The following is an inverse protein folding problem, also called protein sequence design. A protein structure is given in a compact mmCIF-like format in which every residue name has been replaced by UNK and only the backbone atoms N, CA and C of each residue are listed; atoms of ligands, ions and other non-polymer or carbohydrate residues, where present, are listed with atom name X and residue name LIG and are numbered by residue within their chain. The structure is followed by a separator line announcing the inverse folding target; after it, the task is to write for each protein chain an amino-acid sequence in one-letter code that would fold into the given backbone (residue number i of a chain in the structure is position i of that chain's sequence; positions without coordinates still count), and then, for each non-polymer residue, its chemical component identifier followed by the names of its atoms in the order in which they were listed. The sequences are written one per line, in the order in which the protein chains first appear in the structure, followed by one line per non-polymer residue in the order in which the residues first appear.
data_IF_354885844642
#
_entry.id   IF_354885844642
#
_cell.length_a   1.000
_cell.length_b   1.000
_cell.length_c   1.000
_cell.angle_alpha   90.00
_cell.angle_beta   90.00
_cell.angle_gamma   90.00
#
_symmetry.space_group_name_H-M   'P 1'
#
loop_
_entity.id
_entity.type
_entity.pdbx_description
1 polymer ?
#
# COMPACT_ATOMS: atom_id res chain seq x y z
N UNK A 1 -5.23 -7.09 -0.89
CA UNK A 1 -6.80 -6.77 -1.32
C UNK A 1 -6.76 -5.32 -1.11
N UNK A 2 -7.41 -4.41 -2.18
CA UNK A 2 -7.49 -3.01 -2.11
C UNK A 2 -9.08 -2.78 -2.05
N UNK A 3 -9.62 -2.38 -1.03
CA UNK A 3 -10.83 -2.13 -0.53
C UNK A 3 -11.46 -0.85 -0.57
N UNK A 4 -12.88 -0.37 -0.51
CA UNK A 4 -13.49 0.54 -0.25
C UNK A 4 -14.63 0.61 0.85
N UNK A 5 -14.76 1.72 1.66
CA UNK A 5 -16.39 1.08 2.39
C UNK A 5 -17.67 1.92 1.31
N UNK A 6 -18.95 1.40 1.43
CA UNK A 6 -19.84 1.59 0.30
C UNK A 6 -20.32 3.06 0.12
N UNK A 7 -19.70 3.91 1.12
CA UNK A 7 -19.71 5.35 0.17
C UNK A 7 -18.68 6.29 -0.36
N UNK A 8 -17.63 4.90 -0.26
CA UNK A 8 -16.32 5.46 -1.20
C UNK A 8 -15.53 6.70 -0.43
N UNK A 9 -15.86 6.75 1.33
CA UNK A 9 -14.88 8.09 1.97
C UNK A 9 -13.80 7.24 2.40
N UNK A 10 -13.64 6.17 2.49
CA UNK A 10 -12.47 5.59 3.08
C UNK A 10 -12.19 3.95 2.05
N UNK A 11 -10.26 4.53 2.34
CA UNK A 11 -9.64 2.88 1.39
C UNK A 11 -8.98 2.47 2.39
N UNK A 12 -8.64 0.97 1.91
CA UNK A 12 -8.09 0.45 3.18
C UNK A 12 -7.36 -0.73 1.78
N UNK A 13 -6.20 -1.21 2.79
CA UNK A 13 -5.62 -2.86 2.45
C UNK A 13 -6.46 -3.88 3.00
N UNK A 14 -6.71 -4.79 2.58
CA UNK A 14 -7.33 -6.01 2.92
C UNK A 14 -8.39 -6.16 3.87
N UNK A 15 -8.70 -5.02 4.71
CA UNK A 15 -9.95 -5.21 5.78
C UNK A 15 -10.23 -3.23 6.09
N UNK A 16 -11.96 -3.46 6.17
CA UNK A 16 -12.41 -2.34 6.55
C UNK A 16 -11.81 -1.44 8.02
N UNK A 17 -11.72 -0.16 8.24
CA UNK A 17 -11.27 0.38 9.51
C UNK A 17 -12.25 -0.38 10.69
N UNK A 18 -11.55 -1.20 11.82
CA UNK A 18 -12.40 -2.23 12.62
C UNK A 18 -12.71 -3.45 12.46
N UNK A 19 -11.92 -3.61 11.40
CA UNK A 19 -11.83 -5.10 10.92
C UNK A 19 -10.80 -5.80 10.54
N UNK A 20 -10.52 -7.34 11.86
CA UNK A 20 -9.08 -7.63 11.49
C UNK A 20 -8.30 -7.75 9.87
N UNK A 21 -6.86 -7.46 10.10
CA UNK A 21 -6.31 -7.23 9.40
C UNK A 21 -6.14 -5.77 8.26
N UNK A 22 -7.17 -5.05 8.78
CA UNK A 22 -7.20 -2.96 8.36
C UNK A 22 -5.80 -3.03 8.52
N UNK A 23 -5.05 -2.86 6.70
CA UNK A 23 -3.52 -1.82 6.82
C UNK A 23 -2.62 -2.55 7.99
N UNK A 24 -2.58 -3.50 7.66
CA UNK A 24 -1.66 -4.76 8.44
C UNK A 24 -0.30 -4.28 9.03
N UNK A 25 0.56 -3.72 10.42
CA UNK A 25 1.76 -3.60 10.24
C UNK A 25 2.77 -4.65 10.39
N UNK A 26 3.15 -4.50 9.10
CA UNK A 26 4.74 -5.45 8.72
C UNK A 26 5.60 -5.79 9.64
N UNK A 27 6.08 -6.50 10.30
CA UNK A 27 7.32 -6.47 11.14
C UNK A 27 8.32 -7.00 10.42
N UNK A 28 9.28 -6.92 10.50
CA UNK A 28 10.71 -7.26 9.29
C UNK A 28 12.28 -7.02 10.02
N UNK A 29 12.98 -7.83 9.50
CA UNK A 29 14.30 -7.48 9.61
C UNK A 29 15.09 -6.54 8.63
N UNK A 30 15.96 -6.37 8.40
CA UNK A 30 17.19 -5.31 7.84
C UNK A 30 17.74 -6.77 6.46
N UNK A 31 17.28 -6.84 5.25
CA UNK A 31 17.70 -7.69 4.42
C UNK A 31 16.81 -9.11 4.27
N UNK A 32 15.02 -8.87 5.35
CA UNK A 32 14.11 -9.75 4.79
C UNK A 32 13.42 -9.62 3.66
N UNK A 33 12.67 -10.40 2.47
CA UNK A 33 12.09 -10.43 1.69
C UNK A 33 10.94 -10.05 1.87
N UNK A 34 9.81 -8.97 1.82
CA UNK A 34 8.46 -8.91 1.87
C UNK A 34 7.93 -8.60 0.51
N UNK A 35 7.33 -9.63 0.16
CA UNK A 35 6.54 -9.79 -1.15
C UNK A 35 4.87 -9.09 -0.86
N UNK A 36 4.10 -8.27 -1.56
CA UNK A 36 3.06 -7.54 -1.62
C UNK A 36 2.30 -8.35 -2.98
N UNK A 37 1.32 -9.25 -2.83
CA UNK A 37 0.40 -9.54 -3.47
C UNK A 37 -0.57 -8.87 -3.93
N UNK A 38 -0.76 -7.80 -4.68
CA UNK A 38 -1.71 -7.04 -4.93
C UNK A 38 -3.33 -7.38 -6.06
N UNK A 39 -3.78 -7.12 -5.27
CA UNK A 39 -5.59 -7.06 -6.27
C UNK A 39 -6.29 -6.23 -5.74
N UNK A 40 -7.14 -5.07 -6.64
CA UNK A 40 -7.85 -4.42 -6.73
C UNK A 40 -9.23 -4.66 -6.40
N UNK A 41 -9.91 -5.26 -5.23
CA UNK A 41 -11.16 -6.35 -5.11
C UNK A 41 -12.21 -5.50 -4.89
N UNK A 42 -11.59 -3.92 -5.23
CA UNK A 42 -12.67 -2.73 -4.77
C UNK A 42 -13.47 -2.13 -6.11
N UNK A 43 -13.92 -0.96 -6.43
CA UNK A 43 -14.48 -0.58 -7.89
C UNK A 43 -13.16 0.70 -7.75
N UNK A 44 -12.54 1.37 -6.59
CA UNK A 44 -11.98 2.44 -7.04
C UNK A 44 -10.70 2.11 -8.06
N UNK A 45 -10.05 3.14 -8.02
CA UNK A 45 -8.47 2.83 -8.70
C UNK A 45 -7.63 3.05 -7.80
N UNK A 46 -6.58 2.06 -8.00
CA UNK A 46 -5.42 2.03 -6.88
C UNK A 46 -3.99 1.85 -8.02
N UNK A 47 -2.89 1.98 -7.01
CA UNK A 47 -1.65 1.82 -7.60
C UNK A 47 -0.99 1.64 -5.92
N UNK A 48 0.50 1.48 -6.11
CA UNK A 48 0.97 1.03 -5.28
C UNK A 48 2.72 1.32 -5.18
N UNK A 49 2.90 1.61 -3.89
CA UNK A 49 4.43 1.61 -3.69
C UNK A 49 4.73 1.82 -2.40
N UNK A 50 6.11 1.39 -2.02
CA UNK A 50 6.94 1.63 -0.80
C UNK A 50 7.44 3.06 -0.63
N UNK A 51 7.45 3.62 0.50
CA UNK A 51 8.04 5.00 1.05
C UNK A 51 8.59 5.02 2.08
N UNK A 52 9.53 5.57 2.58
CA UNK A 52 9.84 6.65 3.91
C UNK A 52 8.76 7.95 4.39
N UNK A 53 8.78 8.42 3.06
CA UNK A 53 7.85 9.41 3.61
C UNK A 53 6.55 9.24 4.20
N UNK A 54 6.55 10.18 5.73
CA UNK A 54 5.17 9.61 6.59
C UNK A 54 3.74 10.80 5.84
N UNK A 55 3.92 11.38 4.86
CA UNK A 55 2.54 12.14 4.15
C UNK A 55 3.50 11.85 2.64
N UNK A 56 2.27 12.34 1.95
CA UNK A 56 2.06 12.75 0.53
C UNK A 56 2.00 11.39 -0.17
N UNK A 57 2.15 11.17 -1.88
CA UNK A 57 1.72 10.30 -2.13
C UNK A 57 3.56 9.43 -3.28
N UNK A 58 4.19 10.38 -3.11
CA UNK A 58 5.43 10.52 -4.00
C UNK A 58 6.84 9.59 -3.03
N UNK A 59 8.08 9.39 -3.18
CA UNK A 59 9.26 9.16 -2.30
C UNK A 59 9.05 7.65 -2.87
N UNK A 60 8.63 6.75 -3.80
CA UNK A 60 8.60 5.71 -4.44
C UNK A 60 9.71 5.05 -4.41
N UNK A 61 9.98 3.95 -3.43
CA UNK A 61 11.19 3.01 -3.50
C UNK A 61 11.34 2.45 -4.65
N UNK A 62 12.25 2.61 -5.56
CA UNK A 62 12.38 2.04 -6.98
C UNK A 62 12.36 0.28 -6.47
N UNK A 63 11.76 0.14 -7.38
CA UNK A 63 11.33 -1.42 -7.75
C UNK A 63 10.23 -1.69 -6.77
N UNK A 64 9.69 -0.99 -6.00
CA UNK A 64 8.44 -1.30 -5.13
C UNK A 64 7.02 -1.07 -5.87
N UNK A 65 6.79 0.26 -7.05
CA UNK A 65 5.69 0.28 -7.45
C UNK A 65 5.27 -0.58 -8.45
N UNK A 66 3.36 -0.64 -8.00
CA UNK A 66 3.02 -1.12 -9.70
C UNK A 66 2.06 -0.73 -9.36
N UNK A 67 1.41 -0.42 -10.99
CA UNK A 67 0.76 0.75 -11.28
C UNK A 67 1.55 2.51 -11.10
N UNK A 68 -0.07 3.00 -11.71
CA UNK A 68 0.72 4.69 -11.45
C UNK A 68 -0.53 5.11 -11.36
N UNK A 69 -0.85 6.80 -10.95
CA UNK A 69 -1.39 7.34 -10.44
C UNK A 69 -2.42 7.99 -12.05
N UNK A 70 -1.29 7.83 -12.97
CA UNK A 70 -1.85 8.19 -14.29
C UNK A 70 -2.26 6.57 -15.79
N UNK A 71 -2.01 5.29 -14.94
CA UNK A 71 -2.23 4.53 -15.32
C UNK A 71 -2.79 3.51 -13.89
N UNK A 72 -3.45 3.55 -13.30
CA UNK A 72 -3.65 2.80 -12.20
C UNK A 72 -4.39 1.11 -12.85
N UNK A 73 -4.51 0.60 -11.32
CA UNK A 73 -5.22 -0.92 -11.92
C UNK A 73 -6.78 -0.56 -11.61
N UNK A 74 -7.34 -1.18 -12.21
CA UNK A 74 -9.14 -1.16 -12.47
C UNK A 74 -9.42 -2.39 -11.62
N UNK A 75 -11.04 -2.54 -11.38
CA UNK A 75 -11.10 -3.75 -10.40
C UNK A 75 -10.99 -5.11 -11.12
N UNK A 76 -10.43 -6.02 -10.60
CA UNK A 76 -9.85 -6.88 -10.78
C UNK A 76 -8.50 -7.56 -11.24
N UNK A 77 -7.83 -6.04 -11.69
CA UNK A 77 -5.93 -5.65 -12.04
C UNK A 77 -5.17 -6.08 -10.50
N UNK A 78 -4.18 -6.61 -10.97
CA UNK A 78 -3.56 -6.60 -10.02
C UNK A 78 -2.20 -6.82 -9.87
N UNK A 79 -1.31 -6.87 -9.07
CA UNK A 79 0.63 -7.18 -9.32
C UNK A 79 1.10 -7.98 -8.31
N UNK A 80 2.79 -8.06 -8.65
CA UNK A 80 3.30 -7.94 -7.28
C UNK A 80 4.41 -7.40 -7.06
N UNK A 81 4.85 -6.79 -5.57
CA UNK A 81 5.73 -6.61 -5.29
C UNK A 81 7.03 -6.90 -4.42
N UNK A 82 8.09 -6.44 -4.56
CA UNK A 82 8.69 -6.97 -4.11
C UNK A 82 9.51 -5.71 -3.25
N UNK A 83 9.79 -5.96 -1.71
CA UNK A 83 10.86 -5.20 -1.01
C UNK A 83 11.45 -5.73 -0.25
N UNK A 84 13.38 -5.15 -0.08
CA UNK A 84 14.27 -5.65 0.55
C UNK A 84 14.44 -4.42 1.22
N UNK A 85 14.16 -4.36 2.70
CA UNK A 85 15.24 -3.06 3.59
C UNK A 85 16.02 -3.24 3.46
N UNK A 86 16.69 -1.91 3.57
CA UNK A 86 18.61 -2.11 3.57
C UNK A 86 19.12 -1.73 4.93
N UNK A 87 17.80 -0.71 5.89
CA UNK A 87 18.19 0.01 6.98
C UNK A 87 16.99 -0.22 7.91
N UNK A 88 17.58 -0.31 9.54
CA UNK A 88 16.29 -0.40 10.37
C UNK A 88 15.55 0.72 10.24
N UNK A 89 14.40 0.81 10.05
CA UNK A 89 13.30 2.15 10.77
C UNK A 89 12.41 1.70 10.15
N UNK A 90 11.19 2.89 10.47
CA UNK A 90 9.72 2.83 9.72
C UNK A 90 9.34 2.92 7.91
N UNK A 91 8.94 2.66 7.43
CA UNK A 91 8.59 2.10 6.27
C UNK A 91 7.02 2.33 6.15
N UNK A 92 6.39 3.22 4.92
CA UNK A 92 4.97 3.36 4.70
C UNK A 92 4.87 2.22 3.17
N UNK A 93 3.86 1.57 3.07
CA UNK A 93 2.99 1.00 1.88
C UNK A 93 1.78 1.91 1.75
N UNK A 94 2.02 2.00 0.66
CA UNK A 94 0.77 3.89 0.45
C UNK A 94 0.08 3.35 -1.14
N UNK A 95 -1.30 3.61 -0.95
CA UNK A 95 -1.83 3.71 -2.24
C UNK A 95 -1.28 5.22 -2.90
N UNK A 96 -0.66 5.15 -4.21
CA UNK A 96 0.20 6.46 -4.75
C UNK A 96 -0.86 7.37 -5.35
N UNK A 97 -2.16 7.02 -5.82
CA UNK A 97 -3.49 7.73 -6.12
C UNK A 97 -3.21 9.22 -4.80
N UNK A 98 -3.10 10.16 -5.91
CA UNK A 98 -3.08 11.34 -5.03
C UNK A 98 -4.62 10.98 -4.12
N UNK A 99 -4.81 11.29 -2.85
CA UNK A 99 -5.45 11.57 -2.36
C UNK A 99 -5.89 10.49 -1.32
N UNK A 100 -5.54 9.08 -1.59
CA UNK A 100 -6.22 7.39 -1.53
C UNK A 100 -5.11 7.30 0.15
N UNK A 101 -3.66 7.70 0.13
CA UNK A 101 -3.50 7.58 1.35
C UNK A 101 -4.60 8.50 2.64
N UNK A 102 -4.18 9.27 2.24
CA UNK A 102 -5.57 10.26 3.23
C UNK A 102 -6.74 9.86 3.22
N UNK A 103 -7.36 8.87 2.87
CA UNK A 103 -8.55 8.54 2.88
C UNK A 103 -8.38 6.91 3.55
N UNK A 104 -7.05 7.16 4.23
CA UNK A 104 -6.51 5.68 4.82
C UNK A 104 -5.95 4.61 3.99
N UNK A 105 -5.73 4.78 3.15
CA UNK A 105 -4.77 3.44 2.00
C UNK A 105 -3.50 3.77 2.51
N UNK A 106 -2.98 3.73 4.00
CA UNK A 106 -1.48 3.72 4.50
C UNK A 106 -1.43 2.15 5.24
N UNK A 107 -0.06 1.72 5.16
CA UNK A 107 -0.04 0.17 6.42
C UNK A 107 1.36 0.84 6.72
N UNK A 108 2.08 0.44 7.90
CA UNK A 108 3.65 0.49 8.26
C UNK A 108 4.30 -0.93 7.64
N UNK A 109 5.74 -0.59 7.78
CA UNK A 109 6.50 -1.76 7.37
C UNK A 109 7.59 -1.24 8.52
N UNK A 110 7.50 -2.26 10.04
CA UNK A 110 8.58 -1.85 10.97
C UNK A 110 9.88 -2.35 10.73
N UNK A 111 11.09 -2.14 10.94
CA UNK A 111 12.17 -3.07 10.35
C UNK A 111 13.41 -2.77 11.64
N UNK A 112 13.54 -3.66 11.92
CA UNK A 112 14.55 -3.95 13.37
C UNK A 112 16.08 -4.45 12.10
#
# INVERSE_FOLDING_TARGET
DFIESKDFRTLAFNALPGEPGNNPTINAKVGDRIIFNIVNAGKSFHAFGVTLDDEGFGGILGGTAVAAANSPLKPGEGGASEFIPGEPGTYYYICTVPGHRVMGMVGTIIVE
#
